data_IF_246442730965
#
_entry.id   IF_246442730965
#
_cell.length_a   1.000
_cell.length_b   1.000
_cell.length_c   1.000
_cell.angle_alpha   90.00
_cell.angle_beta   90.00
_cell.angle_gamma   90.00
#
_symmetry.space_group_name_H-M   'P 1'
#
loop_
_entity.id
_entity.type
_entity.pdbx_description
1 polymer ?
#
# COMPACT_ATOMS: atom_id res chain seq x y z
N UNK A 1 -0.29 -15.57 10.81
CA UNK A 1 -0.34 -14.42 11.57
C UNK A 1 -1.12 -13.81 12.52
N UNK A 2 -1.15 -13.79 13.72
CA UNK A 2 -1.85 -13.09 15.23
C UNK A 2 -2.10 -11.79 14.92
N UNK A 3 -2.97 -11.43 13.78
CA UNK A 3 -3.17 -10.56 13.68
C UNK A 3 -4.94 -10.22 14.58
N UNK A 4 -4.50 -9.14 15.67
CA UNK A 4 -5.86 -9.24 16.46
C UNK A 4 -7.34 -9.54 16.38
N UNK A 5 -7.63 -9.35 15.12
CA UNK A 5 -9.01 -8.99 14.09
C UNK A 5 -9.54 -10.09 13.39
N UNK A 6 -8.17 -11.15 13.51
CA UNK A 6 -7.88 -12.53 12.51
C UNK A 6 -9.35 -12.87 12.56
N UNK A 7 -10.16 -13.23 13.21
CA UNK A 7 -11.34 -13.70 13.27
C UNK A 7 -12.21 -13.04 12.74
N UNK A 8 -12.35 -11.59 13.16
CA UNK A 8 -13.81 -10.86 12.60
C UNK A 8 -13.11 -10.69 11.00
N UNK A 9 -11.74 -10.65 10.75
CA UNK A 9 -11.42 -10.62 9.07
C UNK A 9 -12.27 -12.02 8.47
N UNK A 10 -11.28 -13.07 9.31
CA UNK A 10 -11.47 -14.46 8.28
C UNK A 10 -13.35 -14.65 8.17
N UNK A 11 -14.10 -13.86 9.01
CA UNK A 11 -16.03 -14.33 9.01
C UNK A 11 -16.53 -13.14 7.91
N UNK A 12 -15.60 -12.18 7.05
CA UNK A 12 -15.85 -11.04 6.61
C UNK A 12 -15.51 -11.14 4.95
N UNK A 13 -14.39 -11.06 5.00
CA UNK A 13 -13.67 -11.12 4.17
C UNK A 13 -13.65 -12.38 3.24
N UNK A 14 -13.23 -12.98 1.94
CA UNK A 14 -12.56 -13.74 1.09
C UNK A 14 -11.37 -14.10 1.56
N UNK A 15 -11.22 -15.44 1.91
CA UNK A 15 -10.45 -16.01 2.13
C UNK A 15 -9.78 -17.13 0.68
N UNK A 16 -10.57 -17.19 -0.08
CA UNK A 16 -10.14 -17.66 -1.55
C UNK A 16 -9.34 -16.99 -2.37
N UNK A 17 -8.12 -17.17 -2.54
CA UNK A 17 -7.19 -16.05 -3.10
C UNK A 17 -7.31 -15.85 -4.35
N UNK A 18 -8.06 -16.77 -5.31
CA UNK A 18 -8.31 -16.77 -6.65
C UNK A 18 -9.64 -16.05 -6.88
N UNK A 19 -10.53 -16.52 -5.78
CA UNK A 19 -11.56 -14.78 -5.90
C UNK A 19 -11.04 -13.56 -5.62
N UNK A 20 -10.42 -13.15 -4.71
CA UNK A 20 -10.08 -12.18 -4.52
C UNK A 20 -8.96 -11.57 -5.75
N UNK A 21 -8.30 -12.70 -6.40
CA UNK A 21 -7.49 -12.14 -7.66
C UNK A 21 -8.54 -11.36 -9.08
N UNK A 22 -9.53 -12.49 -8.92
CA UNK A 22 -10.86 -12.04 -9.61
C UNK A 22 -11.83 -10.92 -9.50
N UNK A 23 -11.81 -10.56 -8.32
CA UNK A 23 -12.46 -9.08 -7.44
C UNK A 23 -11.39 -8.38 -8.00
N UNK A 24 -10.07 -8.07 -7.56
CA UNK A 24 -9.59 -7.45 -7.58
C UNK A 24 -8.87 -7.05 -9.39
N UNK A 25 -8.75 -7.99 -9.65
CA UNK A 25 -8.91 -7.52 -11.48
C UNK A 25 -10.03 -6.90 -11.95
N UNK A 26 -10.81 -6.96 -11.96
CA UNK A 26 -12.96 -7.00 -12.25
C UNK A 26 -12.99 -5.58 -12.64
N UNK A 27 -14.17 -5.29 -12.84
CA UNK A 27 -14.36 -3.76 -13.45
C UNK A 27 -13.95 -2.89 -11.98
N UNK A 28 -13.94 -1.93 -12.53
CA UNK A 28 -13.70 -0.49 -11.58
C UNK A 28 -14.89 -0.26 -10.83
N UNK A 29 -14.70 -0.74 -9.61
CA UNK A 29 -16.08 0.26 -8.92
C UNK A 29 -16.65 1.44 -9.00
N UNK A 30 -18.13 1.50 -9.04
CA UNK A 30 -18.74 2.48 -8.89
C UNK A 30 -18.74 3.46 -10.53
N UNK A 31 -18.10 2.73 -11.23
CA UNK A 31 -18.07 3.55 -12.32
C UNK A 31 -16.91 4.63 -12.64
N UNK A 32 -15.77 4.79 -11.69
CA UNK A 32 -14.98 5.08 -11.82
C UNK A 32 -13.72 5.41 -12.87
N UNK A 33 -13.18 6.47 -13.41
CA UNK A 33 -11.89 5.60 -14.84
C UNK A 33 -10.70 5.18 -13.46
N UNK A 34 -10.59 5.73 -12.38
CA UNK A 34 -9.05 5.22 -11.92
C UNK A 34 -9.55 4.20 -10.16
N UNK A 35 -8.74 3.25 -10.12
CA UNK A 35 -9.22 2.05 -9.14
C UNK A 35 -7.39 2.09 -8.33
N UNK A 36 -7.62 3.16 -7.53
CA UNK A 36 -5.94 2.73 -6.78
C UNK A 36 -6.32 1.61 -5.48
N UNK A 37 -5.14 0.74 -5.73
CA UNK A 37 -5.50 -0.15 -4.89
C UNK A 37 -3.97 -0.15 -4.06
N UNK A 38 -4.07 -0.58 -2.85
CA UNK A 38 -2.82 -0.73 -1.94
C UNK A 38 -3.09 -2.10 -1.52
N UNK A 39 -1.26 -2.59 -1.62
CA UNK A 39 -0.92 -3.55 -1.11
C UNK A 39 -0.11 -3.78 0.01
N UNK A 40 0.27 -4.96 0.39
CA UNK A 40 1.02 -4.79 1.34
C UNK A 40 1.93 -6.00 1.10
N UNK A 41 3.39 -6.07 0.68
CA UNK A 41 4.30 -6.84 0.09
C UNK A 41 4.26 -8.03 0.93
N UNK A 42 4.85 -7.84 2.30
CA UNK A 42 4.92 -9.17 3.34
C UNK A 42 3.60 -10.03 3.39
N UNK A 43 2.25 -9.85 2.28
CA UNK A 43 1.08 -10.69 2.42
C UNK A 43 1.41 -11.43 0.94
N UNK A 44 2.43 -11.06 0.10
CA UNK A 44 2.78 -12.31 -1.08
C UNK A 44 3.48 -13.21 -0.51
N UNK A 45 2.77 -14.14 -0.63
CA UNK A 45 3.72 -15.74 0.28
C UNK A 45 4.49 -16.45 -0.44
N UNK A 46 6.05 -16.91 -0.33
CA UNK A 46 6.23 -17.97 -1.45
C UNK A 46 5.22 -18.91 -1.80
N UNK A 47 5.38 -18.97 -3.35
CA UNK A 47 4.32 -19.66 -4.10
C UNK A 47 3.05 -19.62 -4.42
N UNK A 48 2.86 -18.07 -4.12
CA UNK A 48 1.83 -17.31 -4.61
C UNK A 48 1.63 -16.82 -6.41
N UNK A 49 0.58 -16.94 -6.74
CA UNK A 49 1.02 -16.59 -8.11
C UNK A 49 0.93 -14.99 -8.45
N UNK A 50 1.55 -14.37 -8.75
CA UNK A 50 2.07 -13.04 -9.06
C UNK A 50 1.39 -12.46 -9.82
N UNK A 51 1.07 -13.25 -11.21
CA UNK A 51 0.89 -12.66 -12.47
C UNK A 51 -0.60 -12.42 -12.72
N UNK A 52 -1.03 -11.52 -11.95
CA UNK A 52 -2.67 -10.91 -11.90
C UNK A 52 -1.92 -9.49 -11.76
N UNK A 53 -0.71 -9.15 -11.34
CA UNK A 53 0.20 -7.56 -11.11
C UNK A 53 0.56 -7.30 -12.50
N UNK A 54 0.20 -7.70 -13.44
CA UNK A 54 0.35 -7.24 -15.11
C UNK A 54 -0.68 -6.35 -15.27
N UNK A 55 -1.98 -6.53 -14.78
CA UNK A 55 -3.01 -6.09 -15.39
C UNK A 55 -3.15 -4.48 -14.31
N UNK A 56 -1.82 -4.03 -13.98
CA UNK A 56 -2.15 -3.04 -13.29
C UNK A 56 -0.73 -2.17 -13.41
N UNK A 57 -0.82 -0.43 -13.09
CA UNK A 57 -0.09 0.23 -13.31
C UNK A 57 0.70 0.29 -11.82
N UNK A 58 2.22 -0.59 -11.88
CA UNK A 58 2.69 -0.53 -10.27
C UNK A 58 3.36 0.44 -9.90
N UNK A 59 3.21 0.43 -8.77
CA UNK A 59 4.24 1.56 -7.89
C UNK A 59 4.97 0.68 -7.21
N UNK A 60 6.13 1.10 -6.26
CA UNK A 60 6.68 0.72 -5.10
C UNK A 60 6.81 1.40 -4.14
N UNK A 61 6.66 1.63 -3.04
CA UNK A 61 6.63 2.58 -1.94
C UNK A 61 7.47 2.23 -1.40
N UNK A 62 9.14 2.48 -1.13
CA UNK A 62 10.25 2.28 -0.09
C UNK A 62 10.19 3.20 0.58
N UNK A 63 10.96 2.56 2.07
CA UNK A 63 10.90 3.46 3.28
C UNK A 63 12.25 3.38 3.65
N UNK A 64 13.28 3.75 4.49
CA UNK A 64 14.31 3.50 5.40
C UNK A 64 14.32 2.14 6.14
N UNK A 65 14.83 1.66 6.04
CA UNK A 65 14.26 0.19 6.84
C UNK A 65 14.67 0.55 8.66
N UNK A 66 15.43 1.48 8.67
CA UNK A 66 15.29 1.74 10.33
C UNK A 66 13.89 2.52 10.70
N UNK A 67 13.75 3.08 10.42
CA UNK A 67 12.42 3.85 9.87
C UNK A 67 11.02 2.94 10.37
N UNK A 68 11.04 1.99 9.20
CA UNK A 68 10.47 0.86 8.95
C UNK A 68 10.05 -0.11 10.68
N UNK A 69 11.71 -0.26 10.80
CA UNK A 69 11.90 -1.36 12.25
C UNK A 69 10.94 -0.75 13.27
N UNK A 70 12.02 1.15 13.26
CA UNK A 70 11.15 1.42 14.88
C UNK A 70 9.56 1.82 14.48
N UNK A 71 9.25 2.00 13.65
CA UNK A 71 7.63 1.81 13.64
C UNK A 71 7.28 0.94 13.73
N UNK A 72 7.39 -0.64 13.28
CA UNK A 72 6.93 -2.00 13.30
C UNK A 72 7.14 -1.87 15.17
N UNK A 73 8.32 -1.86 15.75
CA UNK A 73 8.48 -2.26 16.94
C UNK A 73 7.36 -1.21 18.09
N UNK A 74 6.83 0.00 17.46
CA UNK A 74 5.81 0.80 18.31
C UNK A 74 4.72 -0.66 18.47
N UNK A 75 4.34 -1.35 17.78
CA UNK A 75 3.48 -1.81 18.06
C UNK A 75 3.63 -3.83 18.16
N UNK A 76 4.38 -4.14 17.51
CA UNK A 76 4.95 -6.31 17.38
C UNK A 76 6.08 -5.74 17.63
N UNK A 77 6.89 -7.31 18.05
CA UNK A 77 7.86 -7.88 18.53
C UNK A 77 8.06 -8.36 16.55
N UNK A 78 9.75 -8.06 16.34
CA UNK A 78 9.87 -8.27 14.80
C UNK A 78 10.61 -10.28 15.22
N UNK A 79 10.46 -11.00 14.91
CA UNK A 79 10.95 -12.32 15.07
C UNK A 79 11.16 -12.61 13.83
N UNK A 80 11.42 -12.21 12.56
CA UNK A 80 11.41 -12.76 11.02
C UNK A 80 11.87 -11.04 10.30
N UNK A 81 12.90 -11.21 9.51
CA UNK A 81 12.72 -10.01 8.60
C UNK A 81 11.75 -9.93 7.66
N UNK A 82 11.37 -11.18 7.12
CA UNK A 82 10.21 -11.22 6.24
C UNK A 82 8.94 -10.50 6.50
N UNK A 83 8.50 -10.40 7.66
CA UNK A 83 7.60 -9.25 8.54
C UNK A 83 7.24 -7.86 7.78
N UNK A 84 8.72 -7.60 7.41
CA UNK A 84 8.84 -6.47 7.06
C UNK A 84 8.80 -6.06 5.07
N UNK A 85 8.27 -7.24 4.95
CA UNK A 85 8.23 -7.32 3.09
C UNK A 85 9.48 -6.75 2.53
N UNK A 86 10.49 -6.31 2.87
CA UNK A 86 11.23 -6.26 1.50
C UNK A 86 11.96 -7.16 0.59
N UNK A 87 11.84 -7.96 1.10
CA UNK A 87 12.21 -9.52 0.46
C UNK A 87 11.19 -9.73 -0.73
N UNK A 88 9.89 -9.73 -0.27
CA UNK A 88 9.19 -9.07 -1.23
C UNK A 88 8.69 -8.42 -2.26
N UNK A 89 9.19 -6.61 -1.51
CA UNK A 89 9.32 -6.00 -2.93
C UNK A 89 10.61 -6.08 -3.63
N UNK A 90 11.81 -7.08 -3.35
CA UNK A 90 12.15 -6.78 -4.20
C UNK A 90 12.04 -8.33 -5.59
N UNK A 91 11.56 -9.09 -4.96
CA UNK A 91 10.81 -10.36 -5.80
C UNK A 91 10.04 -9.94 -6.60
N UNK A 92 8.76 -9.01 -6.01
CA UNK A 92 7.68 -8.45 -7.29
C UNK A 92 8.30 -7.12 -7.99
N UNK A 93 9.35 -6.91 -7.57
CA UNK A 93 10.47 -5.84 -8.63
C UNK A 93 10.99 -6.62 -9.68
N UNK A 94 11.63 -7.84 -9.25
CA UNK A 94 12.41 -8.82 -10.23
C UNK A 94 11.02 -8.91 -11.14
N UNK A 95 10.22 -9.94 -10.90
CA UNK A 95 8.82 -10.36 -11.65
C UNK A 95 8.52 -9.26 -12.50
N UNK A 96 8.27 -7.71 -12.05
CA UNK A 96 7.59 -7.15 -13.15
C UNK A 96 8.64 -6.48 -13.94
N UNK A 97 9.99 -5.79 -13.32
CA UNK A 97 11.01 -6.34 -14.71
C UNK A 97 11.39 -6.59 -15.78
N UNK A 98 11.06 -8.38 -15.25
CA UNK A 98 11.40 -9.60 -16.16
C UNK A 98 10.19 -9.55 -17.25
N UNK A 99 9.20 -9.31 -16.93
CA UNK A 99 7.37 -9.00 -17.87
C UNK A 99 8.17 -7.64 -18.17
N UNK A 100 9.23 -6.75 -18.46
CA UNK A 100 9.05 -5.57 -18.81
C UNK A 100 7.82 -4.59 -18.83
N UNK A 101 7.31 -4.52 -17.47
CA UNK A 101 6.53 -3.10 -16.63
C UNK A 101 7.51 -3.50 -15.53
N UNK A 102 8.48 -2.25 -15.68
CA UNK A 102 8.70 -1.96 -14.28
C UNK A 102 8.66 -0.92 -13.87
N UNK A 103 8.04 -0.90 -12.36
CA UNK A 103 7.68 -0.27 -11.70
C UNK A 103 7.98 0.80 -11.15
N UNK A 104 7.47 2.05 -11.12
CA UNK A 104 7.41 3.42 -10.10
C UNK A 104 8.06 2.89 -8.96
N UNK A 105 9.27 3.18 -8.52
CA UNK A 105 9.66 3.20 -7.06
C UNK A 105 10.01 4.79 -6.75
N UNK A 106 9.08 5.18 -5.31
CA UNK A 106 8.55 5.99 -4.70
C UNK A 106 9.75 5.89 -3.33
N UNK A 107 9.96 6.93 -2.63
CA UNK A 107 10.59 7.10 -1.47
C UNK A 107 9.99 8.12 -0.72
N UNK A 108 9.13 7.15 0.38
CA UNK A 108 8.46 7.69 1.52
C UNK A 108 9.32 8.99 2.00
N UNK A 109 10.57 9.05 2.58
CA UNK A 109 11.21 10.45 2.30
C UNK A 109 11.29 11.49 2.00
N UNK A 110 11.05 11.57 0.22
CA UNK A 110 11.12 12.60 -1.03
C UNK A 110 9.45 12.66 -0.81
N UNK A 111 8.84 11.99 -0.26
CA UNK A 111 7.19 12.04 -0.53
C UNK A 111 7.07 13.36 0.44
N UNK A 112 7.63 12.73 1.85
CA UNK A 112 7.53 13.79 2.95
C UNK A 112 8.31 14.75 3.07
N UNK A 113 9.46 15.12 2.41
CA UNK A 113 10.07 16.46 2.31
C UNK A 113 9.22 17.44 0.86
N UNK A 114 8.41 16.50 0.01
CA UNK A 114 8.25 17.56 -0.91
C UNK A 114 7.14 16.82 -1.72
N UNK A 115 5.63 16.95 -1.00
CA UNK A 115 4.76 15.88 -1.16
C UNK A 115 4.12 16.37 -2.53
N UNK A 116 3.56 17.99 -2.32
CA UNK A 116 3.11 18.01 -4.02
C UNK A 116 4.41 18.03 -5.23
N UNK A 117 4.95 18.21 -5.09
CA UNK A 117 6.33 17.77 -6.00
C UNK A 117 6.46 16.65 -6.68
N UNK A 118 6.34 15.61 -5.55
CA UNK A 118 6.67 14.33 -6.02
C UNK A 118 5.12 14.05 -6.24
N UNK A 119 4.00 14.60 -5.75
CA UNK A 119 2.89 13.48 -6.45
C UNK A 119 2.37 13.84 -7.69
N UNK A 120 2.69 15.10 -7.97
CA UNK A 120 2.71 15.92 -9.39
C UNK A 120 3.41 14.95 -10.23
N UNK A 121 4.56 14.80 -9.82
CA UNK A 121 5.69 13.99 -10.85
C UNK A 121 4.70 12.27 -11.05
N UNK A 122 4.57 11.91 -9.98
CA UNK A 122 3.96 10.31 -9.81
C UNK A 122 2.37 10.48 -11.04
N UNK A 123 1.62 11.72 -10.93
CA UNK A 123 0.42 11.46 -11.61
C UNK A 123 1.41 11.81 -13.21
N UNK A 124 1.69 12.65 -13.47
CA UNK A 124 2.56 12.79 -14.86
C UNK A 124 2.77 11.47 -15.38
N UNK A 125 3.60 10.46 -14.75
CA UNK A 125 4.29 9.21 -14.63
C UNK A 125 3.07 8.36 -15.15
N UNK A 126 2.08 8.52 -14.37
CA UNK A 126 0.82 7.85 -14.87
C UNK A 126 -0.10 8.13 -15.27
N UNK A 127 0.20 9.20 -16.05
CA UNK A 127 -1.04 9.83 -16.97
C UNK A 127 -1.79 10.16 -16.66
N UNK A 128 -2.52 10.80 -15.52
CA UNK A 128 -3.96 11.08 -14.46
C UNK A 128 -3.38 12.59 -13.80
N UNK A 129 -4.30 13.44 -13.77
CA UNK A 129 -4.79 14.46 -13.46
C UNK A 129 -4.11 14.52 -11.97
N UNK A 130 -3.33 15.51 -11.78
CA UNK A 130 -2.90 16.21 -10.12
C UNK A 130 -4.27 16.86 -9.53
N UNK A 131 -4.57 16.76 -8.56
CA UNK A 131 -5.45 17.46 -7.67
C UNK A 131 -5.07 18.08 -6.25
N UNK A 132 -5.05 19.26 -6.14
CA UNK A 132 -4.46 19.57 -4.91
C UNK A 132 -5.02 19.08 -3.71
N UNK A 133 -6.44 18.60 -3.62
CA UNK A 133 -6.85 17.61 -2.76
C UNK A 133 -6.37 16.23 -2.61
N UNK A 134 -5.32 15.58 -2.85
CA UNK A 134 -4.15 14.83 -3.08
C UNK A 134 -2.98 15.35 -1.51
N UNK A 135 -3.50 16.52 -1.20
CA UNK A 135 -2.25 16.98 -0.20
C UNK A 135 -2.90 17.25 1.38
N UNK A 136 -4.25 17.49 1.30
CA UNK A 136 -4.84 17.40 2.84
C UNK A 136 -6.07 16.56 2.51
N UNK A 137 -6.79 16.38 3.97
CA UNK A 137 -7.98 15.77 3.74
C UNK A 137 -8.29 16.03 5.07
N UNK A 138 -9.80 15.83 5.13
CA UNK A 138 -10.23 15.24 6.72
C UNK A 138 -9.78 14.54 7.37
N UNK A 139 -10.38 15.19 8.84
CA UNK A 139 -9.42 13.96 9.59
C UNK A 139 -11.07 12.93 10.65
N UNK A 140 -10.61 11.85 10.44
CA UNK A 140 -11.47 11.12 11.20
C UNK A 140 -11.45 9.93 10.53
N UNK A 141 -12.40 9.03 11.06
CA UNK A 141 -12.62 7.36 10.09
C UNK A 141 -13.41 7.75 8.97
N UNK A 142 -12.79 7.02 7.65
CA UNK A 142 -14.23 7.11 6.77
C UNK A 142 -14.93 5.40 6.33
N UNK A 143 -15.63 5.94 6.09
CA UNK A 143 -16.72 4.95 5.38
C UNK A 143 -16.32 3.28 4.62
N UNK A 144 -15.28 3.94 3.98
CA UNK A 144 -14.48 3.36 3.32
C UNK A 144 -13.24 2.69 4.25
N UNK A 145 -13.24 2.78 5.24
CA UNK A 145 -12.05 2.20 6.10
C UNK A 145 -12.42 0.25 6.05
N UNK A 146 -11.41 -0.54 5.97
CA UNK A 146 -11.90 -1.68 6.44
C UNK A 146 -12.04 -1.52 7.73
N UNK A 147 -12.16 -3.15 8.42
CA UNK A 147 -12.47 -3.49 9.58
C UNK A 147 -11.51 -3.72 10.53
N UNK A 148 -10.83 -3.33 9.95
CA UNK A 148 -9.14 -3.44 10.27
C UNK A 148 -8.52 -1.72 10.95
N UNK A 149 -8.96 -0.82 10.16
CA UNK A 149 -9.10 0.36 10.36
C UNK A 149 -8.32 0.99 11.82
N UNK A 150 -9.71 0.93 12.27
CA UNK A 150 -9.37 1.16 13.72
C UNK A 150 -8.35 0.88 14.61
N UNK A 151 -7.74 -0.59 14.49
CA UNK A 151 -6.68 -1.03 15.22
C UNK A 151 -5.64 0.05 14.35
N UNK A 152 -5.30 0.18 13.70
CA UNK A 152 -3.94 0.62 12.57
C UNK A 152 -3.95 2.30 12.36
N UNK A 153 -5.60 2.70 11.76
CA UNK A 153 -5.38 4.18 11.54
C UNK A 153 -5.31 5.14 12.56
N UNK A 154 -5.51 5.02 13.78
CA UNK A 154 -5.14 6.29 14.98
C UNK A 154 -4.79 7.25 14.57
N UNK A 155 -2.90 6.96 14.01
CA UNK A 155 -2.71 8.35 13.43
C UNK A 155 -3.08 8.76 11.82
N UNK A 156 -3.65 8.04 11.52
CA UNK A 156 -4.17 8.57 10.10
C UNK A 156 -5.67 9.59 10.30
N UNK A 157 -6.22 8.79 10.99
CA UNK A 157 -7.52 9.40 11.71
C UNK A 157 -7.16 10.97 12.36
N UNK A 158 -5.79 11.09 12.86
CA UNK A 158 -5.89 12.12 13.03
C UNK A 158 -5.17 12.89 12.71
N UNK A 159 -4.84 12.84 10.87
CA UNK A 159 -4.14 13.23 9.92
C UNK A 159 -4.81 14.30 9.21
N UNK A 160 -4.42 15.41 9.41
CA UNK A 160 -5.13 16.16 7.81
C UNK A 160 -4.43 16.40 6.43
N UNK A 161 -3.17 16.06 6.51
CA UNK A 161 -2.10 16.35 5.35
C UNK A 161 -1.00 15.81 6.00
N UNK A 162 0.06 15.46 4.94
CA UNK A 162 1.43 15.04 5.04
C UNK A 162 2.01 15.49 6.24
N UNK A 163 2.47 14.59 6.55
CA UNK A 163 3.31 15.13 7.89
C UNK A 163 4.57 15.50 7.76
N UNK A 164 5.79 16.92 8.28
CA UNK A 164 6.63 17.45 8.41
C UNK A 164 7.61 16.79 8.37
N UNK A 165 9.12 16.11 6.92
CA UNK A 165 9.73 15.16 7.27
C UNK A 165 10.61 15.65 8.89
N UNK A 166 11.26 14.86 9.77
CA UNK A 166 11.95 14.89 10.70
C UNK A 166 12.93 14.21 10.53
N UNK A 167 14.03 14.51 10.47
CA UNK A 167 15.59 13.98 10.50
C UNK A 167 15.58 13.56 12.20
#
# INVERSE_FOLDING_TARGET
>A
TDHPLRNKIIGRENTDWQKVVAEITGPIPGGKSIWYQKHMAQHNLPGCDLGWVKYFTNCILIRNPNDVILSYLEKFEISSVDQLGYQQQVDLYNFLNNMGNTPLILDATDILKSPQKMLKKLCDQLDIPFYTEMLSWPAGPRDSDGIWGHHWYGNVEKSIRFQAYQK
#
